data_IF_599075518967
#
_entry.id   IF_599075518967
#
_cell.length_a   1.000
_cell.length_b   1.000
_cell.length_c   1.000
_cell.angle_alpha   90.00
_cell.angle_beta   90.00
_cell.angle_gamma   90.00
#
_symmetry.space_group_name_H-M   'P 1'
#
loop_
_entity.id
_entity.type
_entity.pdbx_description
1 polymer ?
#
# COMPACT_ATOMS: atom_id res chain seq x y z
N UNK A 1 68.59 -16.56 1.33
CA UNK A 1 68.37 -17.93 0.43
C UNK A 1 67.10 -18.18 0.67
N UNK A 2 66.45 -17.91 -0.10
CA UNK A 2 66.24 -18.60 -1.61
C UNK A 2 65.31 -19.50 -1.43
N UNK A 3 63.69 -19.24 -1.84
CA UNK A 3 63.52 -20.23 -2.87
C UNK A 3 61.89 -19.96 -3.04
N UNK A 4 61.80 -19.13 -4.18
CA UNK A 4 60.27 -19.33 -4.81
C UNK A 4 59.87 -20.17 -5.72
N UNK A 5 58.63 -20.63 -5.14
CA UNK A 5 58.19 -21.42 -6.22
C UNK A 5 56.76 -20.95 -6.85
N UNK A 6 56.17 -20.32 -8.00
CA UNK A 6 55.49 -20.50 -8.74
C UNK A 6 54.30 -21.76 -9.10
N UNK A 7 53.57 -21.38 -9.14
CA UNK A 7 52.44 -22.63 -9.08
C UNK A 7 50.88 -22.14 -9.80
N UNK A 8 50.91 -22.03 -10.84
CA UNK A 8 50.06 -21.61 -11.88
C UNK A 8 48.90 -21.29 -12.22
N UNK A 9 48.08 -21.08 -12.83
CA UNK A 9 46.82 -20.34 -12.87
C UNK A 9 46.52 -21.28 -14.34
N UNK A 10 45.25 -22.28 -14.11
CA UNK A 10 44.30 -22.83 -15.06
C UNK A 10 43.60 -22.69 -15.52
N UNK A 11 43.64 -21.76 -16.53
CA UNK A 11 42.69 -21.32 -17.34
C UNK A 11 41.51 -22.62 -17.94
N UNK A 12 40.08 -22.41 -17.73
CA UNK A 12 38.99 -23.27 -18.92
C UNK A 12 38.90 -22.25 -19.59
N UNK A 13 38.48 -22.76 -20.77
CA UNK A 13 38.11 -21.78 -21.47
C UNK A 13 36.38 -22.38 -22.09
N UNK A 14 35.71 -21.28 -22.13
CA UNK A 14 34.04 -20.84 -22.73
C UNK A 14 34.21 -22.09 -24.04
N UNK A 15 32.99 -22.41 -24.12
CA UNK A 15 32.54 -23.54 -25.27
C UNK A 15 31.20 -22.53 -25.76
N UNK A 16 30.86 -21.86 -27.34
CA UNK A 16 29.98 -21.45 -27.73
C UNK A 16 29.48 -22.46 -28.37
N UNK A 17 27.98 -22.74 -28.17
CA UNK A 17 27.34 -23.77 -29.35
C UNK A 17 26.35 -23.15 -30.01
N UNK A 18 26.75 -23.33 -30.89
CA UNK A 18 26.45 -22.78 -32.57
C UNK A 18 25.01 -22.66 -33.09
N UNK A 19 24.32 -21.99 -33.78
CA UNK A 19 23.22 -21.78 -34.17
C UNK A 19 22.71 -23.30 -35.11
N UNK A 20 21.74 -23.96 -35.15
CA UNK A 20 20.99 -23.92 -36.67
C UNK A 20 19.65 -23.82 -36.98
N UNK A 21 19.61 -23.24 -38.14
CA UNK A 21 18.76 -22.71 -38.70
C UNK A 21 17.71 -23.81 -39.24
N UNK A 22 17.02 -24.11 -39.86
CA UNK A 22 15.66 -24.53 -40.74
C UNK A 22 14.48 -24.13 -40.46
N UNK A 23 14.23 -22.95 -41.78
CA UNK A 23 13.61 -23.12 -43.07
C UNK A 23 12.26 -23.49 -42.78
N UNK A 24 12.02 -22.53 -44.10
CA UNK A 24 10.96 -22.43 -44.99
C UNK A 24 8.98 -22.61 -44.84
N UNK A 25 8.37 -21.21 -44.88
CA UNK A 25 8.14 -21.53 -45.77
C UNK A 25 6.82 -20.43 -45.85
N UNK A 26 6.55 -19.52 -46.19
CA UNK A 26 5.90 -18.76 -47.82
C UNK A 26 4.09 -19.30 -47.81
N UNK A 27 3.64 -17.98 -47.42
CA UNK A 27 1.98 -17.76 -47.92
C UNK A 27 2.18 -16.02 -48.03
N UNK A 28 2.14 -15.98 -48.91
CA UNK A 28 1.73 -14.41 -49.80
C UNK A 28 0.44 -14.49 -49.84
N UNK A 29 -0.26 -12.92 -49.04
CA UNK A 29 -1.50 -12.37 -50.42
C UNK A 29 -1.15 -11.09 -50.18
N UNK A 30 -0.73 -10.61 -51.28
CA UNK A 30 -0.76 -9.19 -51.16
C UNK A 30 -2.48 -8.99 -51.67
N UNK A 31 -3.05 -7.69 -51.57
CA UNK A 31 -3.24 -7.08 -52.21
C UNK A 31 -3.61 -5.26 -51.99
N UNK A 32 -2.41 -4.90 -53.07
CA UNK A 32 -2.56 -3.41 -53.47
C UNK A 32 -3.60 -3.20 -53.49
N UNK A 33 -4.28 -1.54 -53.53
CA UNK A 33 -4.57 -0.56 -54.46
C UNK A 33 -4.73 0.69 -53.46
N UNK A 34 -3.35 1.59 -54.08
CA UNK A 34 -3.61 3.06 -54.15
C UNK A 34 -4.12 3.12 -55.79
N UNK A 35 -4.67 4.42 -56.26
CA UNK A 35 -4.69 5.88 -55.69
C UNK A 35 -5.21 6.95 -56.23
N UNK A 36 -5.80 7.75 -55.58
CA UNK A 36 -5.53 9.30 -56.19
C UNK A 36 -6.67 10.00 -57.13
N UNK A 37 -6.66 11.00 -57.05
CA UNK A 37 -6.62 12.27 -57.62
C UNK A 37 -7.88 13.02 -57.56
N UNK A 38 -7.99 13.98 -56.98
CA UNK A 38 -7.53 15.65 -57.89
C UNK A 38 -8.56 15.83 -58.89
N UNK A 39 -9.08 17.18 -58.54
CA UNK A 39 -9.59 18.11 -59.53
C UNK A 39 -10.85 19.07 -58.62
N UNK A 40 -10.23 20.23 -58.47
CA UNK A 40 -10.01 21.48 -58.77
C UNK A 40 -11.16 21.96 -60.29
N UNK A 41 -11.62 22.77 -59.73
CA UNK A 41 -12.38 23.96 -60.23
C UNK A 41 -14.15 24.33 -60.65
N UNK A 42 -14.29 24.86 -60.40
CA UNK A 42 -14.28 26.41 -60.69
C UNK A 42 -15.00 27.77 -60.15
N UNK A 43 -15.03 28.91 -60.12
CA UNK A 43 -15.90 29.99 -60.30
C UNK A 43 -16.76 30.40 -61.32
N UNK A 44 -18.27 30.81 -60.28
CA UNK A 44 -18.81 31.69 -61.00
C UNK A 44 -19.03 32.69 -60.63
N UNK A 45 -19.33 33.82 -61.18
CA UNK A 45 -19.19 35.23 -60.76
C UNK A 45 -20.34 35.33 -61.39
N UNK A 46 -21.83 36.09 -60.52
CA UNK A 46 -22.73 37.08 -61.70
C UNK A 46 -22.85 37.99 -60.47
N UNK A 47 -22.75 39.33 -60.87
CA UNK A 47 -23.29 40.88 -60.63
C UNK A 47 -24.81 40.81 -60.74
N UNK A 48 -25.30 42.09 -59.97
CA UNK A 48 -26.51 42.25 -60.71
C UNK A 48 -26.98 43.43 -59.29
N UNK A 49 -26.73 45.06 -59.59
CA UNK A 49 -27.16 45.83 -58.86
C UNK A 49 -29.18 45.70 -58.87
N UNK A 50 -29.83 46.38 -58.10
CA UNK A 50 -30.42 47.27 -58.53
C UNK A 50 -30.75 47.88 -56.66
N UNK A 51 -30.82 48.98 -56.30
CA UNK A 51 -31.30 50.13 -55.29
C UNK A 51 -32.75 50.26 -55.49
N UNK A 52 -33.07 50.13 -54.02
CA UNK A 52 -34.14 51.33 -54.28
C UNK A 52 -33.87 51.33 -52.33
N UNK A 53 -34.21 52.20 -52.06
CA UNK A 53 -34.51 53.50 -50.57
C UNK A 53 -36.15 52.93 -50.62
N UNK A 54 -36.27 52.74 -49.10
CA UNK A 54 -37.52 53.22 -48.92
C UNK A 54 -37.32 53.52 -47.23
N UNK A 55 -37.22 54.54 -46.36
CA UNK A 55 -37.36 55.24 -45.50
C UNK A 55 -38.66 55.47 -44.58
N UNK A 56 -38.99 54.54 -43.43
CA UNK A 56 -39.62 55.08 -42.47
C UNK A 56 -38.78 54.84 -41.41
N UNK A 57 -38.92 56.25 -40.49
CA UNK A 57 -38.62 56.32 -39.50
C UNK A 57 -39.72 55.82 -38.00
N UNK A 58 -39.25 55.59 -36.73
CA UNK A 58 -40.44 55.67 -35.84
C UNK A 58 -40.49 54.04 -35.28
N UNK A 59 -40.21 53.90 -33.78
CA UNK A 59 -40.70 53.85 -32.99
C UNK A 59 -40.08 52.60 -31.66
N UNK A 60 -39.62 53.52 -30.42
CA UNK A 60 -40.25 52.75 -28.77
C UNK A 60 -39.28 51.99 -29.00
N UNK A 61 -38.01 51.58 -28.27
CA UNK A 61 -38.36 50.88 -27.23
C UNK A 61 -39.19 49.51 -26.48
N UNK A 62 -38.42 48.44 -27.32
CA UNK A 62 -38.96 47.36 -26.40
C UNK A 62 -37.85 47.37 -25.21
N UNK A 63 -38.26 47.87 -24.15
CA UNK A 63 -37.84 47.21 -22.85
C UNK A 63 -38.39 45.94 -22.60
N UNK A 64 -37.47 44.84 -23.08
CA UNK A 64 -37.19 43.39 -22.91
C UNK A 64 -37.40 43.41 -21.29
N UNK A 65 -38.84 43.42 -20.62
CA UNK A 65 -38.94 43.27 -19.19
C UNK A 65 -38.86 41.74 -19.47
N UNK A 66 -37.77 41.57 -19.08
CA UNK A 66 -37.17 39.81 -18.48
C UNK A 66 -38.38 39.55 -17.11
N UNK A 67 -39.37 39.22 -17.10
CA UNK A 67 -39.69 38.34 -15.96
C UNK A 67 -38.70 37.93 -15.24
N UNK A 68 -38.44 38.63 -13.98
CA UNK A 68 -38.12 37.35 -13.04
C UNK A 68 -38.27 36.49 -12.79
N UNK A 69 -37.70 35.33 -13.23
CA UNK A 69 -38.24 33.83 -13.22
C UNK A 69 -37.52 33.45 -11.48
N UNK A 70 -38.73 33.54 -10.32
CA UNK A 70 -38.46 33.50 -9.04
C UNK A 70 -39.53 32.04 -8.86
N UNK A 71 -38.64 31.01 -8.61
CA UNK A 71 -38.68 29.77 -7.40
C UNK A 71 -39.01 30.41 -6.03
N UNK A 72 -40.74 30.13 -5.79
CA UNK A 72 -41.05 29.84 -4.24
C UNK A 72 -41.06 29.17 -4.01
N UNK A 73 -40.26 28.76 -2.62
CA UNK A 73 -40.37 27.69 -1.53
C UNK A 73 -40.70 27.96 -0.43
N UNK A 74 -41.53 27.00 0.02
CA UNK A 74 -41.78 27.41 1.58
C UNK A 74 -40.15 26.70 2.20
N UNK A 75 -40.11 26.63 3.47
CA UNK A 75 -38.93 26.58 4.40
C UNK A 75 -39.39 24.83 5.17
N UNK A 76 -40.52 24.54 4.75
CA UNK A 76 -40.67 22.93 4.67
C UNK A 76 -40.93 22.42 3.25
N UNK A 77 -41.10 22.97 2.23
CA UNK A 77 -40.72 22.12 0.91
C UNK A 77 -38.95 22.39 1.05
N UNK A 78 -38.42 23.10 1.24
CA UNK A 78 -36.98 23.32 1.18
C UNK A 78 -36.04 21.87 1.51
N UNK A 79 -36.86 21.22 2.88
CA UNK A 79 -36.31 20.06 3.28
C UNK A 79 -36.95 18.70 2.77
N UNK A 80 -37.79 18.99 2.33
CA UNK A 80 -38.32 18.10 1.62
C UNK A 80 -37.73 17.84 0.34
N UNK A 81 -37.27 19.00 -0.53
CA UNK A 81 -36.44 18.82 -1.40
C UNK A 81 -34.87 18.63 -1.38
N UNK A 82 -34.35 18.97 0.11
CA UNK A 82 -32.91 18.48 0.29
C UNK A 82 -32.61 19.94 0.00
N UNK A 83 -32.79 20.88 -0.12
CA UNK A 83 -32.33 21.92 -0.70
C UNK A 83 -31.65 22.82 0.71
N UNK A 84 -30.28 22.68 0.35
CA UNK A 84 -29.29 23.16 1.60
C UNK A 84 -28.97 24.26 1.40
N UNK A 85 -29.25 25.79 2.06
CA UNK A 85 -28.49 26.93 2.06
C UNK A 85 -27.67 27.24 3.12
N UNK A 86 -26.41 27.63 1.83
CA UNK A 86 -25.22 28.65 2.72
C UNK A 86 -24.80 29.85 2.48
N UNK A 87 -24.31 30.65 3.20
CA UNK A 87 -23.93 32.17 2.80
C UNK A 87 -22.82 32.25 1.88
N UNK A 88 -22.90 32.92 1.21
CA UNK A 88 -21.71 33.27 -0.02
C UNK A 88 -20.37 34.34 1.29
N UNK A 89 -19.58 33.09 1.06
CA UNK A 89 -18.52 33.96 1.87
C UNK A 89 -16.80 33.74 1.06
N UNK A 90 -16.00 34.38 1.71
CA UNK A 90 -14.51 33.84 1.28
C UNK A 90 -13.74 32.88 1.65
N UNK A 91 -13.21 31.98 0.84
CA UNK A 91 -12.78 30.74 1.25
C UNK A 91 -11.08 30.28 0.94
N UNK A 92 -10.58 29.18 1.38
CA UNK A 92 -9.64 28.80 0.28
C UNK A 92 -9.76 26.92 -0.93
N UNK A 93 -9.74 27.53 -1.74
CA UNK A 93 -9.51 26.77 -2.99
C UNK A 93 -8.13 25.78 -2.58
N UNK A 94 -8.49 24.42 -2.44
CA UNK A 94 -7.67 23.24 -2.16
C UNK A 94 -7.54 22.60 -3.53
N UNK A 95 -6.12 22.97 -3.54
CA UNK A 95 -5.72 21.63 -5.02
C UNK A 95 -5.04 20.19 -4.94
N UNK A 96 -5.79 19.30 -4.94
CA UNK A 96 -5.54 17.87 -4.73
C UNK A 96 -4.96 17.40 -6.00
N UNK A 97 -3.71 16.52 -5.72
CA UNK A 97 -3.86 15.94 -6.85
C UNK A 97 -4.03 14.26 -6.68
N UNK A 98 -4.55 13.73 -7.43
CA UNK A 98 -5.14 12.59 -7.51
C UNK A 98 -4.09 10.92 -7.78
N UNK A 99 -3.56 10.30 -6.66
CA UNK A 99 -2.45 9.56 -7.45
C UNK A 99 -3.08 8.31 -6.92
N UNK A 100 -2.84 7.15 -8.20
CA UNK A 100 -3.21 6.05 -8.17
C UNK A 100 -1.92 4.92 -6.99
N UNK A 101 -2.27 4.08 -6.13
CA UNK A 101 -1.71 3.08 -5.32
C UNK A 101 -2.34 2.32 -4.83
N UNK A 102 -1.56 1.21 -4.16
CA UNK A 102 -1.86 -0.03 -3.71
C UNK A 102 -1.75 -0.22 -2.45
N UNK A 103 -2.98 -0.75 -1.14
CA UNK A 103 -2.63 -1.62 0.19
C UNK A 103 -1.42 -2.72 -0.27
N UNK A 104 -0.42 -2.40 0.31
CA UNK A 104 0.79 -3.77 0.85
C UNK A 104 1.02 -4.25 2.00
N UNK A 105 1.28 -5.24 2.76
CA UNK A 105 1.97 -5.69 3.87
C UNK A 105 2.60 -4.49 4.40
N UNK A 106 2.68 -4.31 6.17
CA UNK A 106 3.70 -3.22 6.62
C UNK A 106 4.98 -4.77 6.39
N UNK A 107 5.93 -4.17 5.46
CA UNK A 107 7.13 -5.20 5.19
C UNK A 107 7.84 -5.00 7.25
N UNK A 108 7.77 -3.92 7.87
CA UNK A 108 8.92 -4.31 9.51
C UNK A 108 8.12 -4.98 10.03
N UNK A 109 6.62 -5.75 9.46
CA UNK A 109 5.73 -6.78 10.72
C UNK A 109 5.85 -7.73 9.94
N UNK A 110 6.47 -7.86 9.16
CA UNK A 110 6.52 -9.60 8.54
C UNK A 110 7.76 -10.23 9.12
N UNK A 111 7.07 -11.37 9.18
CA UNK A 111 8.83 -12.59 9.71
C UNK A 111 8.27 -13.76 8.67
N UNK A 112 9.54 -14.15 7.98
CA UNK A 112 9.91 -15.30 7.54
C UNK A 112 10.34 -16.49 8.21
N UNK A 113 9.56 -17.32 9.02
CA UNK A 113 9.47 -18.50 9.44
C UNK A 113 10.28 -19.48 8.84
N UNK A 114 11.54 -19.39 9.49
CA UNK A 114 12.88 -20.61 8.78
C UNK A 114 13.24 -21.54 10.00
N UNK A 115 13.40 -22.49 9.56
CA UNK A 115 13.77 -23.41 10.33
C UNK A 115 15.96 -23.57 11.01
N UNK A 116 16.12 -23.77 11.88
CA UNK A 116 17.69 -23.40 12.39
C UNK A 116 18.12 -24.61 11.92
N UNK A 117 17.31 -26.04 11.66
CA UNK A 117 18.04 -27.60 11.42
C UNK A 117 17.57 -27.92 10.63
N UNK A 118 17.91 -28.89 9.61
CA UNK A 118 17.23 -29.80 8.60
C UNK A 118 16.25 -30.87 9.31
N UNK A 119 15.59 -31.42 8.24
CA UNK A 119 14.50 -32.58 8.98
C UNK A 119 13.55 -32.65 8.12
N UNK A 120 12.49 -33.43 8.84
CA UNK A 120 11.11 -34.24 7.76
C UNK A 120 10.17 -33.68 8.79
N UNK A 121 9.14 -33.44 8.13
CA UNK A 121 7.65 -32.52 8.87
C UNK A 121 6.77 -33.92 9.22
N UNK A 122 6.87 -33.98 10.57
CA UNK A 122 6.18 -34.53 11.48
C UNK A 122 4.73 -34.43 11.61
N UNK A 123 4.61 -32.95 12.09
CA UNK A 123 3.03 -32.46 11.90
C UNK A 123 3.52 -30.74 11.89
N UNK A 124 1.99 -30.36 10.91
CA UNK A 124 1.77 -29.37 10.55
C UNK A 124 0.55 -28.96 11.45
N UNK A 125 0.82 -27.68 12.51
CA UNK A 125 -0.45 -27.19 12.95
C UNK A 125 -1.29 -26.33 12.75
N UNK A 126 -0.29 -25.08 11.65
CA UNK A 126 -1.22 -24.13 11.18
C UNK A 126 -1.06 -24.28 9.84
N UNK A 127 -2.07 -23.55 9.54
CA UNK A 127 -2.79 -23.11 7.68
C UNK A 127 -2.76 -21.44 7.60
N UNK A 128 -2.74 -21.59 6.25
CA UNK A 128 -2.58 -20.06 5.69
C UNK A 128 -4.33 -19.48 6.01
N UNK A 129 -4.37 -18.15 6.96
CA UNK A 129 -5.05 -17.19 6.91
C UNK A 129 -5.49 -17.57 8.66
N UNK A 130 -4.49 -18.54 9.32
CA UNK A 130 -4.77 -18.75 10.90
C UNK A 130 -4.13 -17.92 11.44
N UNK A 131 -5.07 -17.17 12.67
CA UNK A 131 -3.96 -15.77 13.83
C UNK A 131 -3.63 -16.33 14.60
N UNK A 132 -2.29 -16.06 14.81
CA UNK A 132 -1.38 -17.56 15.69
C UNK A 132 -0.55 -15.72 16.79
N UNK A 133 -0.63 -16.41 18.04
CA UNK A 133 0.44 -15.96 18.99
C UNK A 133 1.46 -16.14 19.38
N UNK A 134 2.16 -15.12 19.70
CA UNK A 134 3.75 -15.40 19.55
C UNK A 134 4.26 -16.63 20.61
N UNK A 135 4.97 -17.36 20.02
CA UNK A 135 5.58 -18.84 20.46
C UNK A 135 4.39 -19.71 20.42
N UNK A 136 3.41 -19.56 19.63
CA UNK A 136 2.38 -20.95 19.38
C UNK A 136 3.58 -21.82 18.45
N UNK A 137 2.70 -23.19 18.41
CA UNK A 137 3.43 -24.28 17.93
C UNK A 137 2.73 -24.06 16.26
N UNK A 138 3.85 -24.13 15.52
CA UNK A 138 3.07 -23.84 13.84
C UNK A 138 3.26 -25.75 13.06
N UNK A 139 4.19 -26.21 13.76
CA UNK A 139 4.93 -27.65 13.09
C UNK A 139 6.20 -27.98 14.05
N UNK A 140 6.27 -29.29 13.57
CA UNK A 140 7.55 -30.09 14.50
C UNK A 140 8.07 -30.25 13.07
N UNK A 141 9.55 -30.43 13.33
CA UNK A 141 10.25 -31.14 12.38
C UNK A 141 11.29 -31.98 13.67
N UNK A 142 11.31 -33.87 12.73
CA UNK A 142 11.90 -34.54 13.02
C UNK A 142 13.35 -34.62 12.58
N UNK A 143 14.72 -34.30 13.20
CA UNK A 143 15.89 -33.47 13.01
C UNK A 143 17.02 -34.64 13.29
N UNK A 144 17.91 -35.20 12.69
CA UNK A 144 18.51 -35.93 13.16
C UNK A 144 19.67 -35.04 13.71
N UNK A 145 19.81 -34.14 13.40
CA UNK A 145 21.50 -33.39 13.70
C UNK A 145 21.23 -32.37 15.10
N UNK A 146 19.52 -32.25 15.10
CA UNK A 146 19.46 -31.91 16.55
C UNK A 146 19.67 -33.09 17.85
N UNK A 147 19.12 -34.13 17.37
CA UNK A 147 19.43 -35.01 17.93
C UNK A 147 20.68 -35.71 18.44
N UNK A 148 21.84 -35.85 17.36
CA UNK A 148 22.96 -35.83 17.52
C UNK A 148 23.20 -34.90 18.58
N UNK A 149 22.92 -33.71 18.45
CA UNK A 149 23.97 -32.63 19.80
C UNK A 149 23.48 -32.61 20.72
N UNK A 150 21.85 -33.24 20.75
CA UNK A 150 21.39 -33.20 22.05
C UNK A 150 22.17 -34.75 22.60
N UNK A 151 22.44 -36.01 22.04
CA UNK A 151 23.09 -36.81 22.50
C UNK A 151 24.76 -36.28 22.81
N UNK A 152 24.79 -35.32 22.22
CA UNK A 152 26.88 -35.08 22.82
C UNK A 152 26.19 -34.49 24.11
N UNK A 153 25.35 -33.87 24.32
CA UNK A 153 25.38 -32.98 24.89
C UNK A 153 25.49 -33.70 26.15
N UNK A 154 24.17 -34.40 26.47
CA UNK A 154 24.41 -35.83 27.59
C UNK A 154 25.76 -36.24 27.72
N UNK A 155 26.06 -36.80 26.87
CA UNK A 155 27.62 -37.17 27.10
C UNK A 155 28.00 -36.49 27.71
N UNK A 156 28.82 -35.59 27.61
CA UNK A 156 28.99 -34.25 27.75
C UNK A 156 29.05 -34.03 29.25
N UNK A 157 27.68 -34.07 29.35
CA UNK A 157 27.20 -33.76 31.25
C UNK A 157 27.24 -34.73 31.94
N UNK A 158 27.54 -36.50 31.78
CA UNK A 158 27.62 -37.11 32.59
C UNK A 158 29.33 -37.35 32.80
N UNK A 159 30.18 -36.86 31.42
CA UNK A 159 32.10 -36.98 31.51
C UNK A 159 31.74 -35.81 32.68
N UNK A 160 31.30 -34.91 32.59
CA UNK A 160 31.46 -33.58 33.97
C UNK A 160 31.20 -34.41 35.05
N UNK A 161 30.34 -34.95 35.25
CA UNK A 161 30.23 -35.26 36.78
C UNK A 161 31.06 -36.49 37.24
N UNK A 162 31.22 -37.29 36.19
CA UNK A 162 32.62 -38.18 36.59
C UNK A 162 33.74 -37.89 36.75
N UNK A 163 34.32 -36.45 36.25
CA UNK A 163 35.31 -36.00 36.13
C UNK A 163 35.12 -35.41 37.92
N UNK A 164 34.19 -34.61 37.53
CA UNK A 164 34.32 -33.73 38.71
C UNK A 164 34.08 -34.74 39.91
N UNK A 165 33.57 -35.89 40.23
CA UNK A 165 33.59 -36.61 41.31
C UNK A 165 35.18 -37.09 41.53
N UNK A 166 36.19 -37.56 40.24
CA UNK A 166 37.35 -37.97 40.61
C UNK A 166 38.11 -36.69 41.04
N UNK A 167 37.69 -35.47 40.48
CA UNK A 167 38.70 -34.11 41.22
C UNK A 167 38.47 -34.01 42.65
N UNK A 168 37.29 -33.83 42.96
CA UNK A 168 36.95 -33.90 44.30
C UNK A 168 37.33 -35.40 45.25
N UNK A 169 38.13 -36.22 45.20
CA UNK A 169 38.78 -37.27 45.18
C UNK A 169 40.05 -37.31 45.39
N UNK A 170 40.71 -36.62 44.63
CA UNK A 170 41.86 -36.61 44.37
C UNK A 170 42.12 -35.35 44.96
N UNK A 171 41.65 -34.21 44.94
CA UNK A 171 41.64 -33.20 46.04
C UNK A 171 41.99 -33.68 47.58
N UNK A 172 41.06 -34.51 47.92
CA UNK A 172 40.94 -34.82 49.38
C UNK A 172 42.40 -35.58 49.68
N UNK A 173 42.51 -36.67 48.88
CA UNK A 173 43.92 -37.95 48.87
C UNK A 173 44.84 -36.41 48.78
N UNK A 174 45.16 -35.29 48.02
CA UNK A 174 46.38 -34.75 48.63
C UNK A 174 46.86 -33.83 49.40
N UNK A 175 45.21 -33.61 49.65
CA UNK A 175 45.25 -32.55 51.15
C UNK A 175 46.25 -33.49 52.39
N UNK A 176 45.58 -34.68 52.38
CA UNK A 176 46.10 -35.65 53.13
C UNK A 176 47.50 -36.08 52.85
N UNK A 177 48.08 -35.72 52.00
CA UNK A 177 49.11 -36.39 51.36
C UNK A 177 49.67 -38.01 51.23
N UNK A 178 48.06 -38.41 50.64
CA UNK A 178 48.35 -39.87 50.24
C UNK A 178 48.46 -39.83 48.51
N UNK A 179 48.38 -39.04 47.75
CA UNK A 179 48.46 -38.77 46.24
C UNK A 179 49.85 -37.96 45.98
N UNK A 180 50.04 -38.10 45.11
CA UNK A 180 51.03 -36.89 44.33
C UNK A 180 50.67 -35.80 43.83
N UNK A 181 51.35 -34.61 44.21
CA UNK A 181 50.61 -33.71 43.36
C UNK A 181 50.29 -33.48 41.88
N UNK A 182 51.47 -34.70 41.04
CA UNK A 182 50.72 -34.77 39.49
C UNK A 182 49.31 -35.31 39.66
N UNK A 183 48.97 -36.36 40.43
CA UNK A 183 47.85 -37.44 40.14
C UNK A 183 46.60 -36.08 40.28
N UNK A 184 46.69 -35.16 41.40
CA UNK A 184 45.71 -33.92 41.84
C UNK A 184 46.00 -32.77 40.52
N UNK A 185 47.39 -32.56 40.10
CA UNK A 185 46.85 -32.01 38.71
C UNK A 185 46.10 -32.03 37.35
N UNK A 186 46.32 -33.98 37.40
CA UNK A 186 46.02 -34.62 36.06
C UNK A 186 44.55 -34.21 36.21
N UNK A 187 44.00 -34.92 37.44
CA UNK A 187 42.64 -34.78 37.64
C UNK A 187 41.62 -32.84 37.34
N UNK A 188 42.61 -32.27 37.97
CA UNK A 188 42.02 -30.99 37.45
C UNK A 188 41.86 -30.69 36.17
N UNK A 189 43.32 -31.06 35.30
CA UNK A 189 43.13 -30.66 34.29
C UNK A 189 42.04 -31.82 33.29
N UNK A 190 41.64 -33.01 33.67
CA UNK A 190 40.90 -33.59 33.20
C UNK A 190 39.11 -33.30 33.63
N UNK A 191 39.21 -32.25 34.24
CA UNK A 191 38.04 -31.60 34.67
C UNK A 191 37.72 -30.60 34.03
N UNK A 192 38.55 -29.78 33.92
CA UNK A 192 38.31 -28.69 32.87
C UNK A 192 38.37 -28.75 31.46
N UNK A 193 38.64 -29.57 31.14
CA UNK A 193 38.86 -30.41 29.63
C UNK A 193 37.41 -31.04 29.22
N UNK A 194 36.72 -31.47 30.15
CA UNK A 194 35.50 -32.21 30.19
C UNK A 194 34.52 -30.74 30.12
N UNK A 195 34.81 -29.65 31.25
CA UNK A 195 34.42 -28.71 31.23
C UNK A 195 33.92 -27.81 30.16
N UNK A 196 34.99 -27.74 29.05
CA UNK A 196 35.27 -26.91 28.00
C UNK A 196 34.47 -28.03 26.94
N UNK A 197 34.55 -28.88 27.00
CA UNK A 197 33.97 -29.97 25.91
C UNK A 197 32.03 -29.90 26.56
N UNK A 198 31.53 -30.07 27.41
CA UNK A 198 30.04 -30.18 27.77
C UNK A 198 29.50 -28.12 27.50
N UNK A 199 30.58 -26.98 27.48
CA UNK A 199 29.86 -25.45 27.37
C UNK A 199 29.94 -25.59 25.46
N UNK A 200 30.99 -26.55 24.72
CA UNK A 200 31.03 -26.45 23.49
C UNK A 200 29.87 -26.91 22.97
N UNK A 201 29.26 -28.20 23.32
CA UNK A 201 27.81 -28.78 23.30
C UNK A 201 26.45 -28.08 23.95
N UNK A 202 26.67 -27.22 24.77
CA UNK A 202 25.66 -26.55 25.13
C UNK A 202 25.73 -25.21 23.97
N UNK A 203 26.24 -24.60 23.71
CA UNK A 203 26.49 -23.74 22.78
C UNK A 203 26.18 -24.06 21.69
N UNK A 204 26.35 -25.61 21.37
CA UNK A 204 26.00 -26.00 20.22
C UNK A 204 24.46 -26.00 19.46
N UNK A 205 23.73 -26.53 21.18
CA UNK A 205 22.61 -26.70 21.16
C UNK A 205 21.84 -25.17 21.20
N UNK A 206 22.22 -24.04 21.66
CA UNK A 206 21.79 -22.84 21.94
C UNK A 206 21.35 -22.36 20.07
N UNK A 207 22.62 -22.76 19.46
CA UNK A 207 22.69 -22.19 17.87
C UNK A 207 21.85 -22.78 17.22
N UNK A 208 21.72 -23.68 17.77
CA UNK A 208 20.42 -25.01 17.04
C UNK A 208 18.49 -24.44 17.55
N UNK A 209 18.84 -23.37 18.70
CA UNK A 209 17.43 -22.69 19.09
C UNK A 209 16.80 -23.06 20.30
N UNK A 210 17.89 -24.12 20.68
CA UNK A 210 17.26 -24.77 22.29
C UNK A 210 17.63 -23.67 23.20
N UNK A 211 16.88 -23.96 24.01
CA UNK A 211 16.47 -22.38 25.39
C UNK A 211 17.05 -23.90 26.70
N UNK A 212 18.10 -22.38 27.57
CA UNK A 212 18.30 -22.88 28.84
C UNK A 212 17.34 -23.92 29.35
N UNK A 213 15.83 -23.90 29.50
CA UNK A 213 14.65 -24.22 29.78
C UNK A 213 14.78 -25.84 29.40
N UNK A 214 14.87 -26.12 28.11
CA UNK A 214 14.88 -27.04 26.98
C UNK A 214 16.03 -27.94 27.32
N UNK A 215 17.41 -26.96 27.88
CA UNK A 215 18.19 -27.91 28.34
C UNK A 215 18.85 -28.86 29.66
N UNK A 216 17.84 -28.05 30.74
CA UNK A 216 17.23 -28.17 31.74
C UNK A 216 15.96 -29.65 31.82
N UNK A 217 14.75 -29.84 30.78
CA UNK A 217 14.47 -30.66 30.99
C UNK A 217 14.90 -31.89 29.89
N UNK A 218 15.87 -31.61 29.17
CA UNK A 218 16.47 -32.70 28.79
C UNK A 218 16.96 -33.80 29.38
N UNK A 219 18.13 -32.74 30.84
CA UNK A 219 19.03 -33.24 31.24
C UNK A 219 17.82 -34.19 32.86
N UNK A 220 16.46 -34.08 32.46
CA UNK A 220 15.96 -34.09 33.54
C UNK A 220 15.01 -35.86 33.05
N UNK A 221 14.56 -35.59 32.04
CA UNK A 221 13.51 -36.46 31.41
C UNK A 221 14.25 -37.79 30.56
N UNK A 222 13.87 -38.90 31.04
CA UNK A 222 13.81 -40.05 30.29
C UNK A 222 13.23 -40.71 28.95
N UNK A 223 12.29 -39.99 28.54
CA UNK A 223 11.30 -39.59 27.34
C UNK A 223 11.15 -38.36 26.33
N UNK A 224 12.44 -37.47 26.65
CA UNK A 224 12.50 -36.05 25.94
C UNK A 224 12.43 -36.92 24.38
N UNK A 225 12.07 -36.02 23.50
CA UNK A 225 12.19 -36.69 22.00
C UNK A 225 13.61 -35.69 21.82
N UNK A 226 14.55 -36.75 21.16
CA UNK A 226 15.67 -35.82 20.25
C UNK A 226 15.29 -35.26 19.46
N UNK A 227 14.79 -35.87 18.89
CA UNK A 227 14.48 -35.83 17.17
C UNK A 227 13.70 -34.28 17.05
N UNK A 228 12.79 -34.14 18.13
CA UNK A 228 11.74 -32.77 17.28
C UNK A 228 12.20 -31.48 17.50
N UNK A 229 12.03 -30.61 16.69
CA UNK A 229 12.49 -29.37 16.60
C UNK A 229 11.20 -28.92 16.46
N UNK A 230 10.66 -28.13 16.81
CA UNK A 230 9.80 -26.93 17.15
C UNK A 230 9.76 -26.06 16.20
N UNK A 231 8.58 -25.44 15.42
CA UNK A 231 8.62 -24.22 14.61
C UNK A 231 7.38 -23.29 15.33
N UNK A 232 8.10 -22.00 16.01
CA UNK A 232 6.89 -21.66 16.76
C UNK A 232 6.73 -20.23 16.31
N UNK A 233 5.55 -19.21 16.33
CA UNK A 233 5.53 -17.90 15.47
C UNK A 233 6.39 -17.14 16.61
N UNK A 234 7.15 -15.97 15.99
CA UNK A 234 7.75 -14.93 16.44
C UNK A 234 7.07 -14.01 16.94
N UNK A 235 5.77 -13.26 16.49
CA UNK A 235 5.11 -12.51 16.99
C UNK A 235 3.69 -13.16 16.61
N UNK A 236 2.78 -12.37 17.59
CA UNK A 236 1.52 -12.60 17.21
C UNK A 236 0.89 -11.72 15.91
N UNK A 237 0.21 -12.63 15.04
CA UNK A 237 -0.33 -12.10 13.31
C UNK A 237 -1.00 -13.61 12.88
N UNK A 238 -0.88 -13.24 11.21
CA UNK A 238 -1.78 -13.76 10.82
C UNK A 238 -0.76 -14.55 9.69
N UNK A 239 -1.06 -16.16 9.55
CA UNK A 239 0.03 -16.67 8.73
C UNK A 239 -0.61 -16.53 6.92
N UNK A 240 0.09 -15.78 6.25
CA UNK A 240 -0.03 -15.62 4.82
C UNK A 240 0.11 -16.47 3.87
N UNK A 241 1.32 -17.05 4.16
CA UNK A 241 1.87 -18.18 3.58
C UNK A 241 2.35 -19.72 4.12
N UNK A 242 2.24 -20.73 3.84
CA UNK A 242 2.94 -21.72 3.84
C UNK A 242 3.37 -22.75 2.71
N UNK A 243 5.33 -22.94 3.12
CA UNK A 243 5.18 -23.67 2.01
C UNK A 243 5.92 -24.98 2.44
N UNK A 244 4.99 -25.88 3.79
CA UNK A 244 5.56 -26.64 4.06
C UNK A 244 4.38 -28.00 4.54
N UNK A 245 4.63 -29.18 3.95
CA UNK A 245 3.49 -30.34 3.76
C UNK A 245 3.99 -31.37 4.95
N UNK A 246 3.37 -32.25 5.42
CA UNK A 246 3.49 -33.14 6.32
C UNK A 246 4.67 -34.67 5.45
N UNK A 247 5.40 -34.53 6.06
CA UNK A 247 6.44 -35.82 5.18
C UNK A 247 7.04 -34.90 4.38
N UNK A 248 7.13 -34.10 4.03
CA UNK A 248 8.05 -33.16 3.08
C UNK A 248 9.80 -32.85 4.67
N UNK A 249 10.81 -32.99 3.46
CA UNK A 249 11.94 -33.07 3.39
C UNK A 249 12.63 -31.08 3.41
N UNK A 250 12.85 -30.82 4.61
CA UNK A 250 12.85 -29.42 4.93
C UNK A 250 14.63 -28.96 5.21
N UNK A 251 14.79 -28.34 4.13
CA UNK A 251 16.42 -27.81 4.89
C UNK A 251 16.80 -26.86 6.04
N UNK A 252 17.34 -26.84 6.45
CA UNK A 252 17.87 -25.27 6.99
C UNK A 252 17.66 -23.91 6.42
N UNK A 253 17.07 -22.92 6.71
CA UNK A 253 17.01 -21.95 6.05
C UNK A 253 15.92 -21.34 4.83
N UNK A 254 15.41 -22.56 4.95
CA UNK A 254 13.95 -22.98 4.08
C UNK A 254 13.10 -21.98 4.57
N UNK A 255 12.41 -21.29 3.55
CA UNK A 255 11.35 -20.56 3.96
C UNK A 255 9.81 -21.05 4.66
N UNK A 256 9.14 -21.55 5.40
CA UNK A 256 8.21 -22.52 5.85
C UNK A 256 7.17 -21.63 6.24
N UNK A 257 6.99 -20.76 7.05
CA UNK A 257 5.85 -19.73 7.09
C UNK A 257 6.12 -18.61 7.16
N UNK A 258 5.06 -17.35 6.17
CA UNK A 258 5.43 -16.13 6.42
C UNK A 258 4.10 -15.81 7.40
N UNK A 259 4.92 -15.20 8.71
CA UNK A 259 3.23 -14.24 9.28
C UNK A 259 3.55 -12.87 9.16
N UNK A 260 2.78 -12.27 9.15
CA UNK A 260 2.53 -10.72 8.93
C UNK A 260 1.22 -10.43 10.36
N UNK A 261 1.88 -9.51 10.67
CA UNK A 261 0.77 -8.39 11.74
C UNK A 261 0.19 -7.32 10.63
N UNK A 262 -1.21 -7.89 10.49
CA UNK A 262 -1.85 -6.98 9.77
C UNK A 262 -3.19 -6.10 10.06
N UNK A 263 -2.30 -5.33 11.61
CA UNK A 263 -2.82 -4.58 12.77
C UNK A 263 -2.43 -3.00 12.08
N UNK A 264 -1.55 -3.22 10.90
CA UNK A 264 -0.98 -1.46 10.25
C UNK A 264 -0.58 -1.65 8.99
N UNK A 265 -1.09 -1.68 7.87
CA UNK A 265 -0.78 -1.78 6.80
C UNK A 265 -0.15 -0.72 5.82
N UNK A 266 0.73 -0.72 4.75
CA UNK A 266 1.15 0.32 3.80
C UNK A 266 0.43 0.45 2.58
N UNK A 267 0.14 1.93 2.03
CA UNK A 267 -0.26 2.41 1.50
C UNK A 267 0.69 2.95 0.23
N UNK A 268 1.29 2.43 -0.54
CA UNK A 268 2.37 3.00 -1.85
C UNK A 268 1.58 3.28 -2.67
N UNK A 269 1.93 4.67 -3.00
CA UNK A 269 1.49 5.61 -4.47
C UNK A 269 2.55 5.86 -5.31
N UNK A 270 2.18 5.77 -6.23
CA UNK A 270 2.76 5.97 -7.65
C UNK A 270 3.00 7.73 -7.64
N UNK A 271 3.32 8.36 -7.37
CA UNK A 271 4.00 10.05 -7.60
C UNK A 271 4.49 10.22 -9.45
N UNK A 272 3.76 10.60 -9.94
CA UNK A 272 4.67 11.13 -11.25
C UNK A 272 6.00 12.26 -11.23
N UNK A 273 7.27 11.99 -12.16
CA UNK A 273 7.99 13.16 -11.72
C UNK A 273 7.74 14.26 -12.06
N UNK A 274 6.55 15.08 -12.63
CA UNK A 274 6.11 16.38 -12.47
C UNK A 274 5.41 16.67 -11.53
N UNK A 275 4.78 15.69 -10.60
CA UNK A 275 4.32 16.01 -9.50
C UNK A 275 5.03 16.00 -7.98
N UNK A 276 6.06 15.23 -7.91
CA UNK A 276 7.13 15.22 -7.07
C UNK A 276 7.54 16.49 -6.47
N UNK A 277 7.40 17.79 -6.87
CA UNK A 277 7.43 19.30 -6.12
C UNK A 277 6.85 19.66 -5.40
N UNK A 278 5.60 18.80 -5.18
CA UNK A 278 4.35 19.03 -4.45
C UNK A 278 3.82 18.12 -3.56
N UNK A 279 5.34 16.65 -3.35
CA UNK A 279 4.69 15.99 -2.71
C UNK A 279 5.65 16.13 -2.02
N UNK A 280 5.72 15.73 -0.54
CA UNK A 280 6.26 15.64 0.88
C UNK A 280 6.17 14.72 2.55
N UNK A 281 6.88 14.55 2.87
CA UNK A 281 6.69 13.81 4.05
C UNK A 281 5.70 14.41 4.61
N UNK A 282 5.04 14.27 5.96
CA UNK A 282 3.85 14.13 6.78
C UNK A 282 2.75 14.94 6.05
N UNK A 283 2.70 15.43 4.76
CA UNK A 283 1.52 15.63 3.98
C UNK A 283 0.08 14.81 4.23
N UNK A 284 -0.81 15.77 4.83
CA UNK A 284 -2.35 14.63 4.66
C UNK A 284 -2.99 14.48 3.72
N UNK A 285 -3.33 12.73 3.56
CA UNK A 285 -3.64 12.19 2.19
C UNK A 285 -5.27 11.36 2.62
N UNK A 286 -6.00 11.89 2.18
CA UNK A 286 -7.35 11.28 1.71
C UNK A 286 -7.13 10.15 0.55
N UNK A 287 -7.32 9.00 1.37
CA UNK A 287 -7.30 7.94 0.61
C UNK A 287 -8.88 7.36 0.23
N UNK A 288 -8.84 6.76 -1.32
CA UNK A 288 -10.68 6.41 -1.50
C UNK A 288 -10.28 4.93 -1.83
N UNK A 289 -10.68 3.97 -1.17
CA UNK A 289 -10.69 2.17 -1.77
C UNK A 289 -11.72 1.65 -2.33
N UNK A 290 -12.65 2.44 -2.49
CA UNK A 290 -13.93 2.42 -3.15
C UNK A 290 -14.84 1.07 -2.60
N UNK A 291 -15.58 0.30 -3.82
CA UNK A 291 -16.43 -1.19 -2.99
C UNK A 291 -17.30 -0.47 -1.79
N UNK A 292 -17.63 0.40 -1.43
CA UNK A 292 -18.39 0.72 -0.22
C UNK A 292 -17.54 0.88 1.23
N UNK A 293 -16.03 0.92 0.33
CA UNK A 293 -15.37 0.67 1.97
C UNK A 293 -14.80 2.35 1.96
N UNK A 294 -15.12 2.85 3.25
CA UNK A 294 -15.11 4.58 3.53
C UNK A 294 -13.40 5.10 3.66
N UNK A 295 -13.56 6.43 2.94
CA UNK A 295 -12.22 6.44 2.54
C UNK A 295 -11.57 7.05 4.14
N UNK A 296 -10.35 6.84 4.06
CA UNK A 296 -9.47 7.01 5.31
C UNK A 296 -8.61 7.79 5.12
N UNK A 297 -8.19 8.84 6.00
CA UNK A 297 -6.91 9.74 6.15
C UNK A 297 -6.26 9.25 6.73
N UNK A 298 -4.68 9.48 6.06
CA UNK A 298 -3.53 9.27 6.66
C UNK A 298 -2.18 9.99 5.88
N UNK A 299 -1.16 10.03 6.60
CA UNK A 299 -0.15 11.07 6.35
C UNK A 299 1.45 10.27 5.93
N UNK A 300 1.66 10.76 4.76
CA UNK A 300 2.63 10.77 3.54
C UNK A 300 3.91 10.19 4.88
N UNK A 301 4.64 9.25 4.87
CA UNK A 301 5.44 8.58 6.04
C UNK A 301 7.27 9.17 5.51
N UNK A 302 6.78 8.41 4.00
CA UNK A 302 8.26 8.40 3.04
C UNK A 302 7.98 8.48 1.78
N UNK A 303 9.29 9.06 1.12
CA UNK A 303 8.90 9.48 -0.30
C UNK A 303 10.10 8.86 -0.76
N UNK A 304 10.41 8.09 -1.86
CA UNK A 304 11.29 7.37 -2.40
C UNK A 304 12.11 8.87 -2.76
N UNK A 305 13.55 8.68 -2.69
CA UNK A 305 14.37 9.66 -3.30
C UNK A 305 15.13 9.20 -4.91
N UNK A 306 14.36 8.05 -4.92
CA UNK A 306 14.84 7.52 -6.39
C UNK A 306 13.83 7.18 -7.18
N UNK A 307 13.47 7.46 -8.72
CA UNK A 307 12.72 7.80 -9.79
C UNK A 307 13.10 5.67 -10.27
N UNK A 308 11.91 5.33 -10.21
CA UNK A 308 12.09 4.36 -11.11
C UNK A 308 11.77 4.49 -12.50
N UNK A 309 13.31 3.90 -13.68
CA UNK A 309 13.41 4.66 -14.51
C UNK A 309 12.11 3.77 -15.75
N UNK A 310 11.31 2.98 -15.12
CA UNK A 310 10.43 1.66 -15.95
C UNK A 310 9.22 2.91 -16.28
N UNK A 311 8.55 2.88 -15.26
CA UNK A 311 7.40 4.03 -14.61
C UNK A 311 7.78 5.43 -14.60
N UNK A 312 8.55 5.79 -14.58
CA UNK A 312 9.39 7.34 -14.33
C UNK A 312 8.15 7.56 -13.01
N UNK A 313 8.18 6.55 -12.29
CA UNK A 313 7.59 7.47 -10.72
C UNK A 313 8.51 7.22 -9.61
N UNK A 314 8.08 8.32 -8.32
CA UNK A 314 8.52 7.78 -7.24
C UNK A 314 8.08 7.44 -6.15
N UNK A 315 7.99 6.11 -5.25
CA UNK A 315 7.10 5.69 -4.38
C UNK A 315 6.88 6.69 -3.33
N UNK A 316 5.72 6.86 -3.09
CA UNK A 316 5.25 7.69 -1.55
C UNK A 316 4.58 6.09 -0.61
N UNK A 317 4.88 6.75 0.43
CA UNK A 317 4.41 5.70 1.34
C UNK A 317 3.26 6.44 2.42
N UNK A 318 2.89 5.53 2.91
CA UNK A 318 1.39 6.24 3.98
C UNK A 318 1.28 4.73 4.75
N UNK A 319 1.34 4.78 5.80
CA UNK A 319 1.23 3.61 6.95
C UNK A 319 -0.34 4.32 7.23
N UNK A 320 -1.04 3.30 7.44
CA UNK A 320 -2.38 3.27 7.81
C UNK A 320 -2.68 1.81 9.06
N UNK A 321 -3.61 2.79 9.94
CA UNK A 321 -4.33 1.67 11.01
C UNK A 321 -5.04 0.69 10.39
N UNK A 322 -4.90 -1.05 11.07
CA UNK A 322 -6.01 -1.22 10.04
C UNK A 322 -7.68 -2.27 11.29
N UNK A 323 -7.19 -1.71 12.20
CA UNK A 323 -7.86 -2.68 13.31
C UNK A 323 -8.61 -3.50 13.13
N UNK A 324 -10.01 -2.85 11.96
CA UNK A 324 -11.11 -4.40 11.94
C UNK A 324 -10.37 -5.34 10.39
N UNK A 325 -9.25 -4.92 9.61
CA UNK A 325 -9.04 -5.98 8.95
C UNK A 325 -9.60 -5.24 7.66
N UNK A 326 -10.21 -4.03 7.60
CA UNK A 326 -11.19 -4.08 6.15
C UNK A 326 -9.92 -3.72 5.24
N UNK A 327 -8.92 -3.23 5.69
CA UNK A 327 -7.84 -2.61 4.56
C UNK A 327 -6.81 -3.96 4.00
N UNK A 328 -7.10 -4.50 3.02
CA UNK A 328 -6.60 -5.69 2.81
C UNK A 328 -5.32 -5.21 1.99
N UNK A 329 -4.40 -6.35 1.83
CA UNK A 329 -3.43 -5.99 1.22
C UNK A 329 -3.74 -6.65 -0.60
N UNK A 330 -2.92 -5.79 -1.42
CA UNK A 330 -3.77 -5.78 -2.77
C UNK A 330 -4.85 -5.40 -3.32
N UNK A 331 -5.49 -4.22 -2.49
CA UNK A 331 -6.57 -3.36 -3.40
C UNK A 331 -6.11 -2.36 -3.71
N UNK A 332 -6.29 -1.61 -4.81
CA UNK A 332 -6.13 -0.40 -5.32
C UNK A 332 -6.45 0.76 -4.58
N UNK A 333 -6.07 1.41 -4.84
CA UNK A 333 -6.84 3.23 -3.75
C UNK A 333 -6.30 4.22 -4.96
N UNK A 334 -6.71 5.34 -4.81
CA UNK A 334 -6.50 6.69 -4.89
C UNK A 334 -6.02 7.56 -3.73
N UNK A 335 -5.12 8.47 -4.14
CA UNK A 335 -4.64 8.70 -3.08
C UNK A 335 -5.16 10.33 -3.30
N UNK A 336 -5.71 11.16 -2.45
CA UNK A 336 -6.40 12.61 -2.89
C UNK A 336 -4.73 13.79 -1.59
N UNK A 337 -4.38 13.80 -2.59
CA UNK A 337 -2.64 15.26 -1.81
C UNK A 337 -3.15 16.42 -1.95
N UNK A 338 -3.71 16.84 -0.78
CA UNK A 338 -3.36 18.35 -1.41
C UNK A 338 -2.03 18.90 -1.25
N UNK A 339 -1.72 19.92 -1.69
CA UNK A 339 -0.62 20.23 -2.27
C UNK A 339 -0.34 22.22 -2.40
N UNK A 340 -2.12 22.72 -2.67
CA UNK A 340 -1.98 23.90 -2.87
C UNK A 340 -3.18 24.91 -2.24
N UNK A 341 -3.51 25.67 -1.43
CA UNK A 341 -4.32 26.87 -1.14
C UNK A 341 -4.09 27.77 -1.07
N UNK A 342 -5.33 27.98 -2.09
CA UNK A 342 -5.05 29.44 -2.63
C UNK A 342 -5.95 30.06 -2.08
N UNK A 343 -6.34 31.53 -1.65
CA UNK A 343 -7.47 32.25 -0.87
C UNK A 343 -8.25 32.37 -2.12
N UNK A 344 -9.42 32.43 -2.08
CA UNK A 344 -10.80 32.59 -3.13
C UNK A 344 -11.37 34.21 -2.34
N UNK A 345 -12.20 35.44 -2.99
CA UNK A 345 -13.00 36.04 -2.92
C UNK A 345 -14.16 35.04 -2.36
N UNK A 346 -14.92 34.28 -3.35
CA UNK A 346 -16.06 33.45 -2.92
C UNK A 346 -15.99 31.84 -3.34
N UNK A 347 -16.31 30.93 -2.51
CA UNK A 347 -16.23 29.76 -2.98
C UNK A 347 -17.37 28.99 -3.19
N UNK A 348 -17.57 28.63 -3.66
CA UNK A 348 -19.23 27.86 -3.72
C UNK A 348 -19.18 26.00 -3.94
N UNK A 349 -19.76 25.09 -3.70
CA UNK A 349 -19.36 23.87 -4.12
C UNK A 349 -19.91 23.92 -5.40
N UNK A 350 -19.55 22.77 -6.22
CA UNK A 350 -19.83 22.25 -7.70
C UNK A 350 -21.78 22.08 -7.97
N UNK A 351 -22.03 21.72 -6.57
CA UNK A 351 -23.61 20.84 -6.27
C UNK A 351 -24.34 22.28 -6.32
N UNK A 352 -23.70 23.36 -6.10
CA UNK A 352 -24.63 24.89 -6.03
C UNK A 352 -25.06 25.24 -7.79
N UNK A 353 -23.86 25.02 -8.76
CA UNK A 353 -23.71 25.17 -10.03
C UNK A 353 -24.99 24.63 -11.01
N UNK A 354 -25.67 25.36 -11.50
CA UNK A 354 -26.61 24.85 -12.32
C UNK A 354 -26.48 25.35 -13.98
N UNK A 355 -26.46 24.73 -15.16
CA UNK A 355 -26.48 25.54 -16.57
C UNK A 355 -28.10 26.11 -16.55
N UNK A 356 -28.24 27.25 -16.86
CA UNK A 356 -29.54 27.86 -17.13
C UNK A 356 -29.44 28.50 -18.31
N UNK A 357 -30.68 28.38 -19.02
CA UNK A 357 -30.41 29.50 -20.37
C UNK A 357 -29.34 29.16 -21.41
N UNK A 358 -28.12 28.34 -21.00
CA UNK A 358 -26.84 28.70 -21.88
C UNK A 358 -25.43 29.36 -20.82
N UNK A 359 -26.01 29.70 -19.92
CA UNK A 359 -25.54 30.32 -19.01
C UNK A 359 -24.92 29.52 -17.06
N UNK A 360 -23.69 29.78 -17.03
CA UNK A 360 -23.80 29.11 -15.44
C UNK A 360 -24.35 30.00 -14.01
N UNK A 361 -25.52 29.28 -13.75
CA UNK A 361 -25.92 30.27 -12.62
C UNK A 361 -26.09 29.61 -10.82
N UNK A 362 -26.11 30.46 -10.22
CA UNK A 362 -25.99 29.91 -8.96
C UNK A 362 -27.83 30.49 -8.28
N UNK A 363 -28.44 29.68 -7.89
CA UNK A 363 -29.29 30.07 -6.71
C UNK A 363 -29.45 30.99 -6.02
N UNK A 364 -29.97 32.15 -5.82
CA UNK A 364 -29.83 32.81 -4.73
C UNK A 364 -31.03 32.98 -4.00
N UNK A 365 -31.14 33.00 -2.41
CA UNK A 365 -32.47 33.40 -2.20
C UNK A 365 -32.81 34.93 -1.83
N UNK A 366 -33.49 35.25 -2.09
CA UNK A 366 -34.52 36.61 -1.85
C UNK A 366 -35.65 37.08 -1.23
N UNK A 367 -36.11 38.29 -0.78
CA UNK A 367 -37.41 38.22 -0.03
C UNK A 367 -38.23 37.23 -0.77
N UNK A 368 -38.35 37.25 -2.08
CA UNK A 368 -39.52 36.69 -2.97
C UNK A 368 -39.40 35.25 -2.97
N UNK A 369 -38.04 34.74 -3.17
CA UNK A 369 -37.65 33.19 -3.64
C UNK A 369 -36.33 32.79 -3.58
N UNK A 370 -36.08 31.88 -5.02
CA UNK A 370 -35.05 32.02 -5.40
C UNK A 370 -35.11 32.42 -6.79
N UNK A 371 -33.74 32.94 -6.87
CA UNK A 371 -33.36 33.68 -8.36
C UNK A 371 -32.10 33.26 -9.04
N UNK A 372 -32.48 32.54 -10.40
CA UNK A 372 -31.10 31.99 -11.11
C UNK A 372 -30.28 33.33 -11.36
N UNK A 373 -29.15 33.43 -10.86
CA UNK A 373 -28.45 34.30 -10.85
C UNK A 373 -26.74 33.75 -11.54
N UNK A 374 -26.63 34.33 -12.96
CA UNK A 374 -25.26 34.10 -13.71
C UNK A 374 -24.09 34.61 -12.85
N UNK A 375 -23.64 33.35 -12.84
CA UNK A 375 -21.89 33.54 -12.29
C UNK A 375 -20.52 33.37 -13.23
N UNK A 376 -19.45 34.13 -12.98
CA UNK A 376 -18.64 33.50 -13.69
C UNK A 376 -17.90 33.27 -13.01
N UNK A 377 -16.98 32.01 -13.15
CA UNK A 377 -16.25 31.15 -12.84
C UNK A 377 -14.76 31.29 -12.72
N UNK A 378 -14.41 31.34 -11.87
CA UNK A 378 -12.58 31.40 -11.61
C UNK A 378 -11.83 29.88 -11.34
N UNK A 379 -11.21 29.93 -10.37
CA UNK A 379 -10.45 28.57 -10.59
C UNK A 379 -11.05 27.76 -10.03
N UNK A 380 -11.46 26.54 -10.32
CA UNK A 380 -12.04 25.47 -9.64
C UNK A 380 -10.91 23.93 -9.18
N UNK A 381 -11.75 23.21 -8.44
CA UNK A 381 -10.82 21.92 -7.90
C UNK A 381 -12.34 20.90 -8.29
N UNK A 382 -12.36 19.71 -7.46
CA UNK A 382 -12.67 18.68 -7.74
C UNK A 382 -14.30 18.60 -7.32
N UNK A 383 -14.63 19.44 -6.17
CA UNK A 383 -15.45 19.93 -5.29
C UNK A 383 -15.99 21.19 -4.84
N UNK A 384 -15.50 22.10 -5.39
CA UNK A 384 -15.95 23.55 -5.26
C UNK A 384 -15.28 24.45 -6.28
N UNK A 385 -16.14 25.80 -6.50
CA UNK A 385 -15.54 26.67 -7.57
C UNK A 385 -15.17 27.98 -6.83
N UNK A 386 -14.59 28.80 -7.25
CA UNK A 386 -14.01 30.35 -7.08
C UNK A 386 -15.38 30.69 -7.79
N UNK A 387 -15.82 32.22 -7.36
CA UNK A 387 -16.75 33.26 -8.46
C UNK A 387 -16.07 34.33 -8.52
N UNK A 388 -15.81 34.75 -9.19
CA UNK A 388 -15.38 36.07 -10.05
C UNK A 388 -16.60 37.32 -9.75
N UNK A 389 -17.62 37.05 -10.73
CA UNK A 389 -18.65 37.90 -10.48
C UNK A 389 -20.02 36.84 -10.87
N UNK A 390 -21.17 37.95 -10.42
CA UNK A 390 -22.55 37.53 -10.21
C UNK A 390 -22.70 36.84 -8.80
N UNK A 391 -22.03 37.10 -7.78
CA UNK A 391 -22.64 36.53 -6.34
C UNK A 391 -21.41 37.39 -5.18
N UNK A 392 -22.20 37.83 -4.30
CA UNK A 392 -21.68 38.65 -3.39
C UNK A 392 -21.56 38.47 -1.96
N UNK A 393 -20.86 38.68 -1.63
CA UNK A 393 -20.47 37.97 0.00
C UNK A 393 -21.51 38.19 0.91
N UNK A 394 -21.94 37.48 1.63
CA UNK A 394 -23.27 37.87 2.44
C UNK A 394 -24.44 36.67 2.09
N UNK A 395 -24.55 36.93 0.22
CA UNK A 395 -25.78 36.46 0.09
C UNK A 395 -25.91 35.08 0.58
N UNK A 396 -27.02 34.50 0.54
CA UNK A 396 -27.77 32.98 0.88
C UNK A 396 -27.93 32.64 -0.82
N UNK A 397 -27.38 31.35 -0.85
CA UNK A 397 -27.94 30.74 -2.18
C UNK A 397 -27.63 29.21 -1.82
N UNK A 398 -28.30 28.69 -2.68
CA UNK A 398 -28.67 26.84 -2.62
C UNK A 398 -27.45 26.19 -3.14
N UNK A 399 -26.81 25.87 -1.69
CA UNK A 399 -25.59 25.12 -1.92
C UNK A 399 -25.67 23.59 -2.40
N UNK A 400 -27.06 23.10 -1.87
CA UNK A 400 -27.27 21.62 -2.45
C UNK A 400 -28.57 21.57 -3.18
N UNK A 401 -29.19 20.86 -3.57
CA UNK A 401 -30.58 20.64 -4.37
C UNK A 401 -31.02 21.56 -5.31
N UNK A 402 -29.26 22.11 -6.00
CA UNK A 402 -29.97 23.06 -7.10
C UNK A 402 -30.48 22.73 -8.30
N UNK A 403 -30.65 21.46 -8.64
CA UNK A 403 -31.31 21.03 -9.52
C UNK A 403 -32.59 20.80 -9.74
N UNK A 404 -32.97 20.58 -8.03
CA UNK A 404 -34.90 20.93 -8.11
C UNK A 404 -35.36 22.08 -8.47
N UNK A 405 -34.35 23.11 -8.21
CA UNK A 405 -35.03 25.08 -8.29
C UNK A 405 -34.73 24.91 -9.76
N UNK A 406 -34.20 24.51 -10.47
CA UNK A 406 -33.57 24.24 -11.63
C UNK A 406 -34.99 23.93 -12.53
N UNK A 407 -34.97 22.90 -11.84
CA UNK A 407 -36.32 21.89 -12.48
C UNK A 407 -37.90 22.64 -12.36
N UNK A 408 -38.11 23.20 -11.52
CA UNK A 408 -39.41 24.00 -10.89
C UNK A 408 -38.82 25.07 -11.63
N UNK A 409 -38.17 26.12 -12.36
CA UNK A 409 -38.13 26.87 -12.93
C UNK A 409 -38.59 26.97 -14.32
N UNK A 410 -38.02 25.80 -14.83
CA UNK A 410 -38.43 25.24 -16.29
C UNK A 410 -39.78 24.27 -16.23
N UNK A 411 -40.36 23.94 -15.42
CA UNK A 411 -41.73 24.17 -15.06
C UNK A 411 -42.66 25.04 -15.40
N UNK A 412 -42.44 26.15 -14.98
CA UNK A 412 -43.41 27.29 -14.83
C UNK A 412 -42.97 27.83 -16.04
N UNK A 413 -41.77 27.71 -16.29
CA UNK A 413 -41.43 28.38 -18.40
C UNK A 413 -42.85 27.61 -19.35
N UNK A 414 -42.75 26.65 -18.92
CA UNK A 414 -43.69 25.33 -20.11
C UNK A 414 -45.20 25.58 -19.49
N UNK A 415 -45.79 26.04 -18.63
CA UNK A 415 -47.16 25.93 -17.89
C UNK A 415 -47.74 26.92 -18.17
N UNK A 416 -47.86 28.11 -18.89
CA UNK A 416 -48.36 29.70 -19.24
C UNK A 416 -48.58 29.02 -20.30
N UNK A 417 -48.49 28.27 -21.37
CA UNK A 417 -48.53 28.04 -22.72
C UNK A 417 -49.85 27.66 -23.25
N UNK A 418 -50.74 27.14 -22.31
CA UNK A 418 -51.74 26.60 -22.45
C UNK A 418 -52.84 27.02 -21.90
N UNK A 419 -53.78 28.33 -22.51
CA UNK A 419 -55.10 28.77 -21.64
C UNK A 419 -55.88 29.92 -23.39
N UNK A 420 -56.03 29.07 -24.30
CA UNK A 420 -56.97 29.71 -24.99
C UNK A 420 -58.52 28.71 -25.63
#
# INVERSE_FOLDING_TARGET
MGLLVFGAATWWPFAAITQAESGAENDSHDHENEPAADSSKAVDQHTGDDADQDSHEGDKGDEDIHGEEIVRLSDAELREFGIALKTAEGGALNQYIELPGEIVLNADRIAHVVPRVAGIVGEVRATVGDQVKKGQLLAVLESRELADAKAAYLAAVEREILAQANFKREERLWQKKVTSEQEYLNARQALAEVRIAKNSAEQQLHALGCSEKDLLTLASSEHASFTHYTITAPFAGTVIEKHVTFGEQVGAEADVFTIADLSTVWVNINVYQKDLVNIRKGQTVGIEIGHGIASVEGKIAWVSPQVDEGTRTAKARIELPNPDGSLRPGLFVTAKVAFGSSPARLVVPKSALQTFEGKTVVFVRTEEGFEPKPVELGRQNGTTAEILSGLVSGQTYAAEGSFTLKAQLSKGAFGDGHNH
#
